data_IF_584188987988
#
_entry.id   IF_584188987988
#
_cell.length_a   1.000
_cell.length_b   1.000
_cell.length_c   1.000
_cell.angle_alpha   90.00
_cell.angle_beta   90.00
_cell.angle_gamma   90.00
#
_symmetry.space_group_name_H-M   'P 1'
#
loop_
_entity.id
_entity.type
_entity.pdbx_description
1 polymer ?
#
# COMPACT_ATOMS: atom_id res chain seq x y z
N UNK A 1 -46.11 -31.94 -12.96
CA UNK A 1 -45.02 -30.71 -13.10
C UNK A 1 -45.35 -29.96 -11.91
N UNK A 2 -43.96 -30.16 -10.91
CA UNK A 2 -44.50 -29.13 -9.61
C UNK A 2 -44.22 -27.94 -10.11
N UNK A 3 -44.84 -27.21 -9.65
CA UNK A 3 -44.34 -25.46 -9.46
C UNK A 3 -42.71 -25.00 -9.76
N UNK A 4 -42.29 -24.09 -10.31
CA UNK A 4 -41.13 -23.38 -10.42
C UNK A 4 -41.11 -22.64 -9.03
N UNK A 5 -40.33 -22.72 -8.10
CA UNK A 5 -39.79 -22.38 -6.68
C UNK A 5 -39.23 -21.16 -7.11
N UNK A 6 -39.78 -20.54 -7.65
CA UNK A 6 -38.53 -18.86 -7.50
C UNK A 6 -38.05 -18.59 -6.12
N UNK A 7 -36.58 -18.89 -6.36
CA UNK A 7 -35.75 -18.50 -5.53
C UNK A 7 -35.48 -17.27 -5.12
N UNK A 8 -35.94 -16.17 -4.43
CA UNK A 8 -35.89 -15.04 -3.83
C UNK A 8 -34.72 -14.51 -4.34
N UNK A 9 -34.37 -13.33 -4.95
CA UNK A 9 -32.98 -13.02 -5.50
C UNK A 9 -32.28 -12.54 -4.29
N UNK A 10 -31.05 -12.36 -4.87
CA UNK A 10 -30.10 -12.54 -3.32
C UNK A 10 -30.12 -10.73 -2.51
N UNK A 11 -30.30 -10.78 -1.92
CA UNK A 11 -30.80 -9.40 -1.08
C UNK A 11 -29.42 -8.48 -1.28
N UNK A 12 -29.48 -7.69 -2.06
CA UNK A 12 -28.37 -6.23 -2.00
C UNK A 12 -27.52 -6.54 -0.89
N UNK A 13 -26.60 -6.19 -1.16
CA UNK A 13 -25.62 -6.11 -0.13
C UNK A 13 -25.62 -4.73 0.63
N UNK A 14 -25.78 -4.98 1.95
CA UNK A 14 -25.64 -3.35 2.72
C UNK A 14 -24.28 -2.27 2.51
N UNK A 15 -24.76 -1.52 1.17
CA UNK A 15 -23.79 -1.24 0.71
C UNK A 15 -22.65 -0.03 1.98
N UNK A 16 -23.54 0.10 3.09
CA UNK A 16 -22.80 0.67 4.57
C UNK A 16 -21.91 -0.63 5.05
N UNK A 17 -21.98 -1.26 5.30
CA UNK A 17 -21.99 -2.71 6.01
C UNK A 17 -20.63 -3.14 5.33
N UNK A 18 -20.45 -3.02 3.85
CA UNK A 18 -19.49 -3.20 3.27
C UNK A 18 -18.21 -2.14 2.72
N UNK A 19 -18.78 -0.86 2.57
CA UNK A 19 -18.14 0.13 3.06
C UNK A 19 -17.07 0.19 4.52
N UNK A 20 -17.51 -0.15 5.34
CA UNK A 20 -17.43 0.01 6.79
C UNK A 20 -15.89 -1.33 6.96
N UNK A 21 -16.61 -2.36 6.39
CA UNK A 21 -15.71 -3.44 6.86
C UNK A 21 -14.25 -3.25 6.21
N UNK A 22 -14.37 -2.55 4.81
CA UNK A 22 -13.36 -2.48 4.06
C UNK A 22 -12.76 -1.15 4.51
N UNK A 23 -13.16 -0.83 4.73
CA UNK A 23 -12.39 0.84 6.11
C UNK A 23 -11.38 0.63 6.88
N UNK A 24 -12.01 -0.68 7.94
CA UNK A 24 -11.71 -1.29 9.15
C UNK A 24 -10.47 -1.89 8.41
N UNK A 25 -10.56 -2.80 7.33
CA UNK A 25 -9.29 -3.43 6.55
C UNK A 25 -8.31 -2.59 6.03
N UNK A 26 -8.47 -1.84 5.54
CA UNK A 26 -7.27 -0.45 4.91
C UNK A 26 -6.94 0.11 5.93
N UNK A 27 -7.50 0.72 6.84
CA UNK A 27 -7.26 1.13 8.71
C UNK A 27 -6.35 0.09 8.92
N UNK A 28 -6.46 -1.16 9.47
CA UNK A 28 -5.51 -2.34 9.58
C UNK A 28 -4.51 -1.96 9.49
N UNK A 29 -4.80 -2.80 7.74
CA UNK A 29 -3.38 -2.43 6.68
C UNK A 29 -2.36 -1.01 6.81
N UNK A 30 -3.19 -0.17 6.65
CA UNK A 30 -2.14 0.97 6.80
C UNK A 30 -1.60 1.51 8.15
N UNK A 31 -2.36 1.25 9.01
CA UNK A 31 -1.10 0.88 10.68
C UNK A 31 -0.22 0.39 10.90
N UNK A 32 -0.26 -0.91 9.69
CA UNK A 32 0.86 -1.45 9.89
C UNK A 32 2.03 -1.08 9.04
N UNK A 33 1.80 -0.30 8.46
CA UNK A 33 2.49 0.47 7.12
C UNK A 33 3.00 1.70 7.94
N UNK A 34 2.48 2.36 8.59
CA UNK A 34 2.72 3.27 9.15
C UNK A 34 3.60 3.05 10.52
N UNK A 35 3.58 2.11 10.72
CA UNK A 35 4.62 1.34 11.98
C UNK A 35 5.74 1.04 11.21
N UNK A 36 5.90 0.35 10.25
CA UNK A 36 6.81 -0.41 9.08
C UNK A 36 7.89 0.38 8.55
N UNK A 37 7.01 1.13 7.86
CA UNK A 37 7.58 2.55 6.77
C UNK A 37 8.93 3.19 7.98
N UNK A 38 8.06 3.98 9.04
CA UNK A 38 8.98 4.76 9.91
C UNK A 38 10.07 4.13 10.22
N UNK A 39 9.67 2.92 10.94
CA UNK A 39 10.56 2.48 12.23
C UNK A 39 10.92 1.27 11.81
N UNK A 40 10.90 0.12 10.79
CA UNK A 40 11.78 -1.10 10.41
C UNK A 40 12.50 -0.76 10.52
N UNK A 41 13.36 -0.08 9.72
CA UNK A 41 14.85 0.58 9.40
C UNK A 41 15.66 0.73 10.87
N UNK A 42 15.19 1.37 11.97
CA UNK A 42 15.49 1.80 12.86
C UNK A 42 15.78 0.24 13.83
N UNK A 43 14.46 -0.42 14.07
CA UNK A 43 14.85 -2.03 14.78
C UNK A 43 15.75 -2.74 13.62
N UNK A 44 16.10 -3.06 12.65
CA UNK A 44 16.90 -3.48 11.89
C UNK A 44 18.65 -3.02 12.41
N UNK A 45 18.45 -1.72 12.39
CA UNK A 45 19.71 -1.03 12.92
C UNK A 45 20.03 -1.49 14.50
N UNK A 46 19.05 -1.46 15.38
CA UNK A 46 18.95 -1.98 16.73
C UNK A 46 19.26 -3.70 16.85
N UNK A 47 18.79 -4.08 15.68
CA UNK A 47 19.82 -5.56 15.80
C UNK A 47 20.94 -5.95 15.20
N UNK A 48 22.07 -4.71 15.22
CA UNK A 48 23.60 -4.71 14.86
C UNK A 48 23.71 -4.55 13.04
N UNK A 49 22.30 -4.40 12.19
CA UNK A 49 22.64 -4.25 11.08
C UNK A 49 23.35 -2.87 10.23
N UNK A 50 23.97 -3.19 9.45
CA UNK A 50 24.68 -2.12 8.90
C UNK A 50 24.15 -1.29 7.98
N UNK A 51 23.86 -0.39 7.60
CA UNK A 51 23.47 0.31 6.57
C UNK A 51 23.34 -0.37 4.86
N UNK A 52 24.25 -0.84 4.89
CA UNK A 52 24.54 -1.97 3.54
C UNK A 52 23.78 -3.20 3.66
N UNK A 53 23.47 -3.58 4.55
CA UNK A 53 22.79 -5.32 4.87
C UNK A 53 21.04 -4.47 5.14
N UNK A 54 21.15 -3.42 5.74
CA UNK A 54 19.57 -2.78 6.04
C UNK A 54 18.99 -2.67 4.34
N UNK A 55 19.80 -1.80 3.65
CA UNK A 55 19.63 -1.67 2.16
C UNK A 55 19.42 -3.33 1.19
N UNK A 56 20.04 -3.90 1.78
CA UNK A 56 19.85 -5.56 1.15
C UNK A 56 18.38 -6.16 1.62
N UNK A 57 18.34 -5.52 2.85
CA UNK A 57 17.18 -6.64 3.39
C UNK A 57 15.70 -5.69 2.82
N UNK A 58 15.66 -3.85 2.61
CA UNK A 58 14.98 -3.36 1.92
C UNK A 58 14.50 -3.68 0.61
N UNK A 59 15.67 -3.57 -0.32
CA UNK A 59 15.71 -4.38 -1.72
C UNK A 59 15.11 -5.49 -2.28
N UNK A 60 15.54 -6.68 -1.34
CA UNK A 60 14.84 -7.86 -1.14
C UNK A 60 14.01 -7.71 -1.15
N UNK A 61 12.69 -7.33 0.34
CA UNK A 61 11.89 -6.87 0.15
C UNK A 61 10.68 -6.42 -0.74
N UNK A 62 11.55 -5.63 -1.69
CA UNK A 62 10.54 -4.95 -2.59
C UNK A 62 10.48 -5.81 -3.69
N UNK A 63 12.09 -6.44 -3.99
CA UNK A 63 12.25 -7.36 -5.18
C UNK A 63 10.88 -8.67 -5.07
N UNK A 64 10.89 -9.34 -4.41
CA UNK A 64 10.40 -10.42 -4.06
C UNK A 64 9.15 -10.06 -4.18
N UNK A 65 8.16 -8.65 -4.28
CA UNK A 65 6.65 -8.37 -4.73
C UNK A 65 6.77 -8.66 -5.51
N UNK A 66 7.92 -8.14 -6.90
CA UNK A 66 7.46 -8.21 -8.69
C UNK A 66 7.19 -9.57 -8.66
N UNK A 67 7.36 -10.71 -7.92
CA UNK A 67 7.23 -12.15 -8.44
C UNK A 67 5.73 -12.29 -7.81
N UNK A 68 5.75 -12.42 -5.99
CA UNK A 68 4.51 -12.70 -5.20
C UNK A 68 3.21 -12.21 -6.08
N UNK A 69 3.11 -11.16 -5.98
CA UNK A 69 1.88 -10.20 -6.45
C UNK A 69 1.31 -10.76 -7.92
N UNK A 70 1.82 -11.00 -8.71
CA UNK A 70 1.18 -11.47 -9.57
C UNK A 70 0.85 -13.04 -9.89
N UNK A 71 1.98 -13.55 -9.04
CA UNK A 71 1.48 -15.40 -8.85
C UNK A 71 0.00 -15.37 -7.80
N UNK A 72 -0.20 -14.67 -6.62
CA UNK A 72 -0.89 -14.47 -5.78
C UNK A 72 -2.17 -14.34 -6.41
N UNK A 73 -2.14 -13.15 -7.34
CA UNK A 73 -3.38 -12.19 -8.24
C UNK A 73 -3.75 -13.58 -8.72
N UNK A 74 -2.70 -13.86 -9.62
CA UNK A 74 -3.28 -15.27 -10.85
C UNK A 74 -4.39 -16.47 -9.80
N UNK A 75 -3.53 -16.62 -8.77
CA UNK A 75 -4.01 -17.85 -7.96
C UNK A 75 -5.58 -17.50 -7.35
N UNK A 76 -5.98 -16.24 -6.89
CA UNK A 76 -7.12 -15.81 -7.13
C UNK A 76 -7.94 -15.55 -7.79
N UNK A 77 -7.71 -15.13 -8.72
CA UNK A 77 -8.39 -14.82 -10.55
C UNK A 77 -8.70 -16.49 -10.67
N UNK A 78 -8.08 -17.50 -10.69
CA UNK A 78 -8.29 -19.00 -11.08
C UNK A 78 -9.69 -19.10 -10.16
N UNK A 79 -9.11 -19.03 -8.43
CA UNK A 79 -10.00 -19.32 -7.90
C UNK A 79 -11.38 -18.76 -7.32
N UNK A 80 -11.49 -17.70 -7.91
CA UNK A 80 -13.00 -16.75 -7.97
C UNK A 80 -13.21 -16.11 -6.97
N UNK A 81 -12.50 -16.25 -5.50
CA UNK A 81 -12.71 -16.14 -4.35
C UNK A 81 -10.99 -15.60 -3.76
N UNK A 82 -11.15 -14.41 -2.80
CA UNK A 82 -10.17 -13.29 -3.04
C UNK A 82 -10.02 -13.49 -1.62
N UNK A 83 -11.63 -13.27 -0.43
CA UNK A 83 -11.29 -13.34 1.25
C UNK A 83 -10.56 -14.40 1.80
N UNK A 84 -10.78 -15.68 1.18
CA UNK A 84 -9.81 -16.85 1.87
C UNK A 84 -8.51 -16.77 1.67
N UNK A 85 -8.07 -16.28 0.55
CA UNK A 85 -7.16 -16.38 0.49
C UNK A 85 -6.21 -15.00 1.14
N UNK A 86 -6.72 -13.79 0.96
CA UNK A 86 -6.46 -12.68 1.49
C UNK A 86 -6.53 -13.42 3.27
N UNK A 87 -7.16 -14.00 3.97
CA UNK A 87 -7.44 -14.27 5.09
C UNK A 87 -5.67 -15.58 5.60
N UNK A 88 -5.45 -16.03 4.70
CA UNK A 88 -4.50 -17.24 4.86
C UNK A 88 -3.08 -16.30 4.38
N UNK A 89 -2.99 -15.63 3.62
CA UNK A 89 -1.44 -14.52 3.48
C UNK A 89 -1.83 -13.81 4.39
N UNK A 90 -2.49 -12.91 5.71
CA UNK A 90 -2.63 -12.38 6.57
C UNK A 90 -1.96 -13.53 7.67
N UNK A 91 -2.64 -14.78 8.21
CA UNK A 91 -1.96 -15.40 9.02
C UNK A 91 -0.93 -15.99 8.46
N UNK A 92 0.05 -16.27 7.44
CA UNK A 92 1.43 -16.68 7.12
C UNK A 92 1.81 -15.50 7.09
N UNK A 93 1.59 -13.93 7.11
CA UNK A 93 2.10 -12.76 7.48
C UNK A 93 2.33 -12.59 8.66
N UNK A 94 1.34 -12.88 9.82
CA UNK A 94 1.32 -13.34 11.63
C UNK A 94 2.37 -14.07 11.55
N UNK A 95 2.41 -15.51 11.37
CA UNK A 95 3.40 -16.35 11.46
C UNK A 95 4.79 -16.51 10.98
N UNK A 96 4.82 -15.88 10.01
CA UNK A 96 6.54 -15.30 9.49
C UNK A 96 6.92 -14.63 9.81
N UNK A 97 6.25 -13.09 10.69
CA UNK A 97 6.46 -12.05 11.16
C UNK A 97 7.61 -12.59 12.74
N UNK A 98 6.55 -13.64 13.50
CA UNK A 98 7.15 -14.32 14.96
C UNK A 98 8.52 -14.49 14.90
N UNK A 99 8.84 -15.06 13.64
CA UNK A 99 10.04 -15.83 13.40
C UNK A 99 11.17 -14.38 13.64
N UNK A 100 10.78 -13.19 13.47
CA UNK A 100 11.93 -11.87 13.56
C UNK A 100 12.24 -12.03 15.02
N UNK A 101 11.22 -12.60 16.04
CA UNK A 101 11.78 -12.93 17.59
C UNK A 101 13.26 -13.41 17.67
N UNK A 102 13.32 -14.64 17.02
CA UNK A 102 14.70 -14.96 17.11
C UNK A 102 16.04 -14.90 16.35
N UNK A 103 15.67 -13.64 15.90
CA UNK A 103 16.61 -13.02 14.68
C UNK A 103 17.58 -12.25 15.24
N UNK A 104 18.82 -12.37 15.10
CA UNK A 104 19.89 -11.48 15.68
C UNK A 104 21.03 -11.31 14.76
N UNK A 105 20.86 -11.97 13.23
CA UNK A 105 21.93 -11.72 12.44
C UNK A 105 21.21 -11.29 11.13
N UNK A 106 22.00 -10.88 10.07
CA UNK A 106 21.65 -10.62 8.64
C UNK A 106 21.20 -11.43 7.74
N UNK A 107 21.48 -12.29 7.88
CA UNK A 107 21.40 -13.86 7.15
C UNK A 107 19.77 -14.32 7.40
N UNK A 108 19.58 -14.63 8.48
CA UNK A 108 18.08 -15.04 9.20
C UNK A 108 17.31 -13.95 8.98
N UNK A 109 17.64 -12.20 9.13
CA UNK A 109 16.80 -11.67 8.92
C UNK A 109 16.21 -10.99 7.63
N UNK A 110 17.26 -11.40 6.95
CA UNK A 110 17.30 -11.36 5.23
C UNK A 110 16.11 -12.57 4.99
N UNK A 111 16.40 -13.57 5.28
CA UNK A 111 15.49 -14.83 4.85
C UNK A 111 13.84 -14.62 4.92
N UNK A 112 13.75 -14.31 6.59
CA UNK A 112 12.50 -14.20 6.78
C UNK A 112 11.96 -12.78 6.52
N UNK A 113 12.87 -11.86 6.21
CA UNK A 113 12.09 -10.67 5.10
C UNK A 113 11.71 -11.07 4.25
N UNK A 114 12.27 -11.99 3.14
CA UNK A 114 11.99 -12.02 1.90
C UNK A 114 10.62 -13.30 2.44
N UNK A 115 10.22 -14.03 3.00
CA UNK A 115 9.34 -14.81 3.71
C UNK A 115 8.08 -14.67 3.90
N UNK A 116 8.14 -12.92 4.70
CA UNK A 116 7.23 -12.14 5.23
C UNK A 116 6.64 -11.43 3.60
N UNK A 117 7.55 -10.99 3.04
CA UNK A 117 6.61 -9.80 1.58
C UNK A 117 6.54 -10.43 0.73
N UNK A 118 6.68 -12.18 0.70
CA UNK A 118 6.03 -12.62 -0.31
C UNK A 118 4.57 -13.03 -0.21
N UNK A 119 4.23 -12.80 1.14
CA UNK A 119 3.00 -13.08 1.51
C UNK A 119 2.29 -11.84 2.12
N UNK A 120 3.19 -11.23 2.42
CA UNK A 120 2.40 -9.77 3.32
C UNK A 120 1.89 -8.86 2.03
N UNK A 121 2.84 -8.68 0.63
CA UNK A 121 2.86 -7.73 -0.32
C UNK A 121 1.21 -7.67 -0.75
N UNK A 122 0.83 -9.26 -1.16
CA UNK A 122 -0.24 -9.63 -2.23
C UNK A 122 -1.44 -8.83 -1.49
N UNK A 123 -1.55 -8.99 -0.35
CA UNK A 123 -3.06 -8.75 0.80
C UNK A 123 -3.77 -7.60 0.11
N UNK A 124 -3.03 -6.20 0.24
CA UNK A 124 -3.40 -4.73 -0.43
C UNK A 124 -4.38 -4.78 -1.46
N UNK A 125 -3.08 -5.38 -2.86
CA UNK A 125 -3.94 -5.51 -4.34
C UNK A 125 -5.26 -6.62 -4.14
N UNK A 126 -5.08 -7.82 -3.66
CA UNK A 126 -6.06 -8.64 -3.80
C UNK A 126 -7.16 -8.07 -2.85
N UNK A 127 -6.98 -7.04 -1.65
CA UNK A 127 -8.34 -6.29 -0.64
C UNK A 127 -8.90 -5.11 -1.61
N UNK A 128 -7.90 -4.31 -2.51
CA UNK A 128 -8.39 -3.52 -3.60
C UNK A 128 -9.38 -4.52 -5.14
N UNK A 129 -8.71 -5.08 -5.24
CA UNK A 129 -9.26 -6.30 -6.45
C UNK A 129 -11.12 -6.39 -6.00
N UNK A 130 -10.73 -7.19 -4.47
CA UNK A 130 -12.34 -7.27 -3.63
C UNK A 130 -12.80 -6.13 -3.50
N UNK A 131 -12.36 -5.01 -3.19
CA UNK A 131 -13.28 -3.46 -3.31
C UNK A 131 -14.41 -3.07 -4.61
N UNK A 132 -13.20 -3.48 -5.46
CA UNK A 132 -13.89 -3.43 -6.92
C UNK A 132 -14.69 -4.46 -7.35
N UNK A 133 -14.75 -5.29 -6.57
CA UNK A 133 -15.78 -6.26 -6.81
C UNK A 133 -16.86 -6.40 -6.38
N UNK A 134 -16.71 -5.82 -4.83
CA UNK A 134 -17.74 -5.64 -3.58
C UNK A 134 -18.79 -4.04 -4.23
N UNK A 135 -17.99 -3.63 -4.69
CA UNK A 135 -19.13 -2.02 -5.19
C UNK A 135 -20.28 -2.45 -6.27
N UNK A 136 -21.16 -1.43 -6.41
CA UNK A 136 -22.25 -1.68 -6.91
C UNK A 136 -22.51 -1.75 -8.68
N UNK A 137 -21.34 -1.31 -9.02
CA UNK A 137 -20.50 -1.73 -10.37
C UNK A 137 -20.25 -2.89 -10.83
N UNK A 138 -19.43 -3.97 -9.36
CA UNK A 138 -19.31 -5.09 -9.87
C UNK A 138 -20.10 -6.37 -9.83
N UNK A 139 -21.43 -5.69 -10.78
CA UNK A 139 -22.00 -6.97 -11.70
C UNK A 139 -21.42 -5.91 -13.21
N UNK A 140 -20.38 -6.58 -13.73
CA UNK A 140 -20.10 -6.51 -14.99
C UNK A 140 -21.06 -7.30 -16.67
N UNK A 141 -22.40 -7.55 -15.60
CA UNK A 141 -23.34 -8.05 -16.87
C UNK A 141 -23.64 -7.34 -17.77
N UNK A 142 -24.30 -5.71 -17.64
CA UNK A 142 -25.22 -4.79 -18.73
C UNK A 142 -24.76 -3.56 -17.68
N UNK A 143 -23.45 -3.10 -18.74
CA UNK A 143 -23.05 -1.87 -18.96
C UNK A 143 -23.78 -1.33 -20.46
N UNK A 144 -24.86 -1.31 -20.25
CA UNK A 144 -25.80 -0.31 -21.53
C UNK A 144 -25.07 0.78 -21.60
N UNK A 145 -24.64 0.71 -23.34
CA UNK A 145 -23.80 1.99 -24.12
C UNK A 145 -24.82 3.05 -23.68
N UNK A 146 -24.58 4.03 -23.25
CA UNK A 146 -25.04 5.31 -23.31
C UNK A 146 -24.91 6.09 -21.81
N UNK A 147 -24.92 5.93 -20.24
CA UNK A 147 -24.83 6.47 -19.11
C UNK A 147 -23.30 6.99 -18.95
N UNK A 148 -22.56 8.06 -19.92
CA UNK A 148 -21.76 9.08 -19.53
C UNK A 148 -22.11 9.68 -18.08
N UNK A 149 -21.92 9.05 -16.91
CA UNK A 149 -22.24 10.16 -15.96
C UNK A 149 -22.39 9.70 -14.56
N UNK A 150 -21.65 9.32 -13.44
CA UNK A 150 -21.66 9.45 -12.32
C UNK A 150 -22.07 8.28 -11.80
N UNK A 151 -21.91 6.66 -12.06
CA UNK A 151 -21.86 5.76 -11.40
C UNK A 151 -21.17 5.68 -9.80
N UNK A 152 -21.85 5.14 -9.00
CA UNK A 152 -21.63 5.77 -7.09
C UNK A 152 -20.43 4.92 -7.08
N UNK A 153 -19.43 4.91 -7.42
CA UNK A 153 -17.82 4.24 -7.11
C UNK A 153 -17.89 4.67 -5.69
N UNK A 154 -17.76 3.08 -4.87
CA UNK A 154 -17.75 3.18 -4.02
C UNK A 154 -16.66 4.18 -3.15
N UNK A 155 -17.20 5.39 -2.64
CA UNK A 155 -16.24 6.86 -2.45
C UNK A 155 -14.41 6.44 -1.97
N UNK A 156 -14.10 5.64 -3.54
CA UNK A 156 -12.88 4.88 -3.02
C UNK A 156 -11.56 5.88 -2.25
N UNK A 157 -11.66 7.21 -2.75
CA UNK A 157 -10.88 8.49 -1.79
C UNK A 157 -11.57 8.49 -0.34
N UNK A 158 -12.81 8.14 0.40
CA UNK A 158 -13.05 8.21 1.54
C UNK A 158 -13.01 6.72 2.17
N UNK A 159 -13.03 5.83 1.91
CA UNK A 159 -12.48 4.24 2.35
C UNK A 159 -10.74 4.94 2.60
N UNK A 160 -10.24 4.83 1.71
CA UNK A 160 -8.53 5.49 1.52
C UNK A 160 -8.07 6.27 2.72
N UNK A 161 -9.05 7.35 2.93
CA UNK A 161 -8.64 8.37 3.89
C UNK A 161 -8.39 7.73 5.15
N UNK A 162 -9.56 6.76 5.73
CA UNK A 162 -9.08 5.79 6.75
C UNK A 162 -7.46 5.25 6.76
N UNK A 163 -7.31 5.04 5.63
CA UNK A 163 -5.85 4.06 6.07
C UNK A 163 -4.97 5.49 6.32
N UNK A 164 -5.17 6.59 5.46
CA UNK A 164 -4.50 7.74 5.85
C UNK A 164 -4.39 7.79 7.34
N UNK A 165 -5.23 8.33 7.96
CA UNK A 165 -5.42 8.75 9.22
C UNK A 165 -4.75 7.48 10.20
N UNK A 166 -4.78 6.21 9.91
CA UNK A 166 -4.33 5.25 10.43
C UNK A 166 -3.26 5.30 10.54
N UNK A 167 -2.57 5.41 9.36
CA UNK A 167 -0.86 5.76 9.27
C UNK A 167 -0.62 6.74 10.15
N UNK A 168 -1.15 8.04 9.96
CA UNK A 168 -0.53 9.58 10.93
C UNK A 168 -0.48 8.65 12.66
N UNK A 169 -2.03 8.33 12.74
CA UNK A 169 -2.12 8.02 14.39
C UNK A 169 -1.14 6.94 14.58
N UNK A 170 -0.58 5.70 13.70
CA UNK A 170 0.57 4.89 13.89
C UNK A 170 1.83 5.58 14.22
N UNK A 171 2.03 6.44 13.07
CA UNK A 171 3.40 6.84 12.62
C UNK A 171 3.82 7.98 14.07
N UNK A 172 2.87 8.92 14.55
CA UNK A 172 2.75 9.25 15.27
C UNK A 172 2.74 8.89 16.57
N UNK A 173 2.11 8.16 17.10
CA UNK A 173 1.96 7.45 18.07
C UNK A 173 3.24 6.52 18.47
N UNK A 174 3.50 5.56 17.41
CA UNK A 174 4.93 4.93 17.49
C UNK A 174 6.17 5.78 17.97
N UNK A 175 6.22 6.76 17.27
CA UNK A 175 7.51 7.91 17.42
C UNK A 175 7.04 8.41 18.93
N UNK A 176 6.29 8.73 19.09
CA UNK A 176 6.38 9.52 20.87
C UNK A 176 6.05 7.87 21.79
N UNK A 177 5.88 6.73 21.48
CA UNK A 177 6.15 6.04 22.51
C UNK A 177 8.09 5.47 22.71
N UNK A 178 8.15 5.80 21.46
CA UNK A 178 9.85 5.44 21.16
C UNK A 178 10.87 6.37 22.11
N UNK A 179 10.49 7.43 21.90
CA UNK A 179 11.29 8.62 22.70
C UNK A 179 12.06 8.70 23.73
N UNK A 180 11.60 7.87 24.89
CA UNK A 180 11.87 6.82 25.53
C UNK A 180 11.87 6.03 26.01
N UNK A 181 11.26 4.61 24.54
CA UNK A 181 11.04 3.22 24.94
C UNK A 181 12.04 2.32 24.42
N UNK A 182 12.00 1.33 24.59
CA UNK A 182 12.75 0.21 23.86
C UNK A 182 12.65 0.06 22.78
N UNK A 183 13.60 0.16 22.09
CA UNK A 183 13.39 -0.55 20.25
C UNK A 183 12.47 -1.76 19.80
N UNK A 184 12.77 -2.69 20.99
CA UNK A 184 11.60 -3.76 20.89
C UNK A 184 9.88 -3.49 20.54
N UNK A 185 9.67 -2.44 20.99
CA UNK A 185 8.50 -1.79 20.93
C UNK A 185 7.75 -1.97 19.56
N UNK A 186 8.66 -1.65 18.78
CA UNK A 186 8.42 -1.86 16.82
C UNK A 186 7.95 -2.99 16.39
N UNK A 187 8.95 -4.02 17.16
CA UNK A 187 8.16 -5.34 16.91
C UNK A 187 7.08 -5.75 17.37
N UNK A 188 6.93 -5.26 18.62
CA UNK A 188 5.46 -5.70 19.23
C UNK A 188 4.32 -5.23 18.35
N UNK A 189 4.44 -3.90 18.42
CA UNK A 189 3.37 -3.15 17.11
C UNK A 189 2.98 -3.39 16.11
N UNK A 190 4.12 -3.77 15.60
CA UNK A 190 4.17 -4.41 14.22
C UNK A 190 3.40 -5.35 14.10
N UNK A 191 3.49 -6.79 14.98
CA UNK A 191 2.98 -8.15 15.65
C UNK A 191 1.29 -8.13 15.73
N UNK A 192 1.41 -6.65 16.90
CA UNK A 192 0.06 -6.91 17.09
C UNK A 192 -1.21 -6.09 16.15
N UNK A 193 -0.43 -5.31 15.18
CA UNK A 193 -1.38 -4.56 14.05
C UNK A 193 -1.17 -5.78 12.96
N UNK A 194 -0.98 -6.78 12.36
CA UNK A 194 -0.49 -7.78 11.81
C UNK A 194 -1.72 -8.97 12.44
N UNK A 195 -1.88 -9.06 13.84
CA UNK A 195 -3.21 -9.80 14.66
C UNK A 195 -4.27 -8.77 14.01
N UNK A 196 -4.37 -7.58 14.23
CA UNK A 196 -5.55 -6.82 13.64
C UNK A 196 -5.71 -6.77 12.61
N UNK A 197 -4.77 -6.79 11.68
CA UNK A 197 -5.18 -7.42 10.45
C UNK A 197 -5.61 -8.87 10.08
N UNK A 198 -5.53 -9.90 11.07
CA UNK A 198 -6.09 -10.80 10.44
C UNK A 198 -7.55 -10.75 11.13
N UNK A 199 -7.78 -10.19 12.11
CA UNK A 199 -9.28 -9.86 12.80
C UNK A 199 -10.25 -9.51 11.62
N UNK A 200 -9.52 -8.44 11.17
CA UNK A 200 -10.45 -7.78 10.06
C UNK A 200 -10.55 -8.01 8.94
N UNK A 201 -9.57 -9.24 8.40
CA UNK A 201 -9.94 -9.94 7.01
C UNK A 201 -10.72 -11.13 7.33
N UNK A 202 -10.95 -11.17 8.54
CA UNK A 202 -12.33 -12.55 8.77
C UNK A 202 -13.86 -11.68 8.30
N UNK A 203 -13.68 -10.51 8.56
CA UNK A 203 -15.16 -9.46 8.57
C UNK A 203 -15.37 -9.22 7.44
N UNK A 204 -14.58 -9.39 6.06
CA UNK A 204 -14.37 -9.14 4.61
C UNK A 204 -15.85 -9.69 3.88
N UNK A 205 -16.46 -9.28 3.26
CA UNK A 205 -17.50 -9.34 2.70
C UNK A 205 -16.85 -11.21 1.42
N UNK A 206 -17.76 -12.04 1.59
CA UNK A 206 -17.36 -13.06 0.80
C UNK A 206 -17.19 -12.94 -0.68
N UNK A 207 -16.07 -13.49 -1.57
CA UNK A 207 -16.56 -12.38 -2.98
C UNK A 207 -16.65 -14.34 -3.63
N UNK A 208 -17.82 -14.17 -4.19
CA UNK A 208 -17.84 -15.19 -5.68
C UNK A 208 -17.76 -14.00 -6.84
N UNK A 209 -16.41 -14.19 -7.33
CA UNK A 209 -16.42 -13.82 -8.91
C UNK A 209 -15.70 -15.06 -9.66
N UNK A 210 -16.86 -15.26 -10.99
CA UNK A 210 -16.41 -15.99 -12.43
C UNK A 210 -15.29 -16.32 -11.86
N UNK A 211 -14.73 -17.78 -11.62
CA UNK A 211 -13.22 -18.11 -11.55
C UNK A 211 -12.75 -17.98 -13.39
N UNK A 212 -11.67 -17.38 -13.33
CA UNK A 212 -11.14 -17.50 -14.84
C UNK A 212 -10.68 -18.65 -15.38
N UNK A 213 -10.65 -18.73 -16.26
CA UNK A 213 -10.37 -19.63 -17.28
C UNK A 213 -9.07 -19.27 -18.17
N UNK A 214 -9.01 -18.24 -18.61
CA UNK A 214 -7.75 -17.70 -19.16
C UNK A 214 -6.38 -18.61 -18.37
N UNK A 215 -5.63 -19.66 -19.15
CA UNK A 215 -4.34 -20.22 -18.84
C UNK A 215 -3.22 -18.95 -18.76
N UNK A 216 -3.21 -18.02 -20.17
CA UNK A 216 -1.90 -16.93 -19.79
C UNK A 216 -2.24 -15.47 -19.02
N UNK A 217 -0.93 -15.68 -18.53
CA UNK A 217 -0.66 -14.55 -18.02
C UNK A 217 -0.91 -13.41 -18.34
N UNK A 218 -1.68 -12.63 -18.43
CA UNK A 218 -2.58 -11.43 -19.32
C UNK A 218 -0.92 -10.01 -19.16
N UNK A 219 -0.57 -10.47 -18.57
CA UNK A 219 0.51 -9.20 -17.79
C UNK A 219 1.46 -9.15 -19.15
N UNK A 220 2.06 -10.27 -19.69
CA UNK A 220 2.88 -10.73 -20.14
C UNK A 220 2.70 -10.02 -21.61
N UNK A 221 1.34 -10.08 -22.09
CA UNK A 221 0.60 -9.08 -23.33
C UNK A 221 1.06 -7.85 -23.17
N UNK A 222 0.58 -7.27 -21.86
CA UNK A 222 0.67 -6.01 -21.61
C UNK A 222 2.00 -5.09 -21.38
N UNK A 223 2.55 -5.61 -20.84
CA UNK A 223 4.11 -5.78 -20.88
C UNK A 223 4.73 -5.26 -22.41
N UNK A 224 4.49 -6.03 -23.24
CA UNK A 224 5.31 -5.47 -24.63
C UNK A 224 4.36 -4.48 -25.57
N UNK A 225 3.71 -3.87 -24.76
CA UNK A 225 3.36 -2.51 -25.60
C UNK A 225 4.22 -1.41 -25.01
N UNK A 226 4.94 -0.58 -26.02
CA UNK A 226 5.61 0.64 -26.12
C UNK A 226 5.52 1.27 -25.04
N UNK A 227 4.11 1.90 -24.74
CA UNK A 227 3.65 3.21 -24.23
C UNK A 227 3.19 2.82 -22.67
N UNK A 228 3.17 1.01 -22.62
CA UNK A 228 3.07 0.88 -21.21
C UNK A 228 4.02 0.55 -20.27
N UNK A 229 5.16 -0.14 -21.20
CA UNK A 229 6.77 0.09 -21.17
C UNK A 229 7.46 1.26 -20.27
N UNK A 230 6.96 2.27 -21.43
CA UNK A 230 7.60 3.76 -20.82
C UNK A 230 6.59 4.34 -19.72
N UNK A 231 5.35 4.04 -19.61
CA UNK A 231 4.85 3.93 -18.31
C UNK A 231 5.07 3.24 -16.89
N UNK A 232 5.47 2.14 -17.23
CA UNK A 232 6.11 0.88 -16.21
C UNK A 232 7.40 1.73 -15.70
N UNK A 233 8.37 2.06 -16.77
CA UNK A 233 9.67 2.31 -16.29
C UNK A 233 9.63 3.86 -15.48
N UNK A 234 8.93 5.14 -15.85
CA UNK A 234 8.78 6.05 -15.42
C UNK A 234 8.37 5.84 -13.96
N UNK A 235 7.11 5.37 -13.44
CA UNK A 235 6.90 5.12 -12.46
C UNK A 235 7.39 4.33 -11.51
N UNK A 236 8.16 3.19 -12.14
CA UNK A 236 8.82 2.33 -11.47
C UNK A 236 10.52 3.22 -10.39
N UNK A 237 11.06 4.13 -11.70
CA UNK A 237 12.13 4.66 -11.46
C UNK A 237 11.73 5.47 -10.44
N UNK A 238 10.46 6.12 -10.45
CA UNK A 238 9.66 7.36 -9.32
C UNK A 238 9.83 6.55 -7.71
N UNK A 239 8.69 5.23 -8.16
CA UNK A 239 8.86 4.78 -6.82
C UNK A 239 9.86 4.24 -6.13
N UNK A 240 10.97 3.52 -7.24
CA UNK A 240 12.13 3.11 -6.62
C UNK A 240 13.39 4.27 -5.53
N UNK A 241 12.96 5.57 -5.97
CA UNK A 241 13.92 6.62 -6.06
C UNK A 241 12.78 6.67 -4.60
N UNK A 242 12.01 6.28 -3.63
CA UNK A 242 11.31 6.49 -2.74
C UNK A 242 12.08 5.46 -1.57
N UNK A 243 12.23 4.62 -1.70
CA UNK A 243 13.33 3.26 -0.85
C UNK A 243 14.13 3.66 -0.39
N UNK A 244 15.34 4.60 -1.09
CA UNK A 244 16.37 4.94 -0.12
C UNK A 244 15.31 5.73 1.25
N UNK A 245 14.97 7.04 1.05
CA UNK A 245 14.03 7.62 1.58
C UNK A 245 13.26 6.78 2.96
N UNK A 246 12.53 5.65 2.15
CA UNK A 246 11.80 4.55 3.25
C UNK A 246 12.84 3.78 4.33
N UNK A 247 14.08 3.26 3.68
CA UNK A 247 15.51 3.12 4.62
C UNK A 247 15.90 3.76 5.29
N UNK A 248 16.24 5.07 5.08
CA UNK A 248 17.42 5.71 5.39
C UNK A 248 16.59 6.77 6.21
N UNK A 249 15.41 7.15 5.86
CA UNK A 249 15.02 8.77 6.09
C UNK A 249 14.95 8.80 7.63
N UNK A 250 14.45 8.27 8.35
CA UNK A 250 14.42 8.14 9.73
C UNK A 250 15.97 8.08 10.21
N UNK A 251 16.55 6.90 10.26
CA UNK A 251 17.85 6.63 10.70
C UNK A 251 18.67 7.84 10.35
N UNK A 252 18.64 8.87 9.14
CA UNK A 252 19.54 10.12 8.93
C UNK A 252 19.00 11.06 9.65
N UNK A 253 17.33 11.26 10.17
CA UNK A 253 16.57 11.92 11.29
C UNK A 253 17.00 12.17 12.52
N UNK A 254 17.30 10.74 12.64
CA UNK A 254 17.82 10.35 14.20
C UNK A 254 19.37 11.16 14.29
N UNK A 255 20.19 10.47 13.32
CA UNK A 255 21.55 11.08 13.19
C UNK A 255 21.39 12.66 12.98
N UNK A 256 20.96 13.32 12.75
CA UNK A 256 20.23 14.54 12.82
C UNK A 256 20.22 15.50 13.96
N UNK A 257 19.66 14.81 15.21
CA UNK A 257 19.22 14.63 16.65
C UNK A 257 17.70 14.92 16.93
N UNK A 258 16.94 14.77 15.42
CA UNK A 258 15.52 15.05 16.01
C UNK A 258 14.83 13.87 16.84
N UNK A 259 14.08 14.07 17.78
CA UNK A 259 13.78 13.01 17.91
C UNK A 259 12.63 12.18 17.31
N UNK A 260 12.27 11.06 17.99
CA UNK A 260 10.83 10.08 17.47
C UNK A 260 9.70 10.91 17.08
N UNK A 261 9.46 11.28 18.02
CA UNK A 261 7.72 12.31 17.94
C UNK A 261 7.88 13.43 16.80
N UNK A 262 9.33 14.40 16.42
CA UNK A 262 9.60 15.23 15.50
C UNK A 262 9.31 14.11 14.35
N UNK A 263 10.43 13.21 13.87
CA UNK A 263 10.26 12.29 12.89
C UNK A 263 8.73 11.20 12.61
N UNK A 264 7.68 11.11 13.76
CA UNK A 264 6.80 10.80 13.71
C UNK A 264 5.88 11.69 13.04
N UNK A 265 5.93 12.92 13.07
CA UNK A 265 5.10 14.29 12.54
C UNK A 265 5.84 14.59 10.78
N UNK A 266 6.83 14.33 11.00
CA UNK A 266 7.60 14.20 9.24
C UNK A 266 7.19 13.54 8.14
N UNK A 267 6.87 12.14 8.61
CA UNK A 267 5.63 10.85 8.44
C UNK A 267 4.37 11.35 8.20
N UNK A 268 3.74 11.86 8.91
CA UNK A 268 2.42 12.31 9.12
C UNK A 268 2.46 13.54 7.80
N UNK A 269 3.24 14.33 7.80
CA UNK A 269 2.97 15.32 7.37
C UNK A 269 2.98 14.60 5.55
N UNK A 270 3.82 14.35 5.15
CA UNK A 270 3.95 13.92 3.44
C UNK A 270 2.16 12.92 3.29
N UNK A 271 2.01 12.06 4.12
CA UNK A 271 0.96 11.70 4.20
C UNK A 271 -0.63 12.47 4.17
N UNK A 272 -0.42 14.10 4.76
CA UNK A 272 -1.01 14.63 5.01
C UNK A 272 -1.24 15.77 3.78
N UNK A 273 0.00 16.01 3.01
CA UNK A 273 0.33 16.26 1.86
C UNK A 273 -0.51 15.47 0.22
N UNK A 274 -0.42 14.13 0.71
CA UNK A 274 -0.72 13.53 -0.34
C UNK A 274 -2.33 13.47 -0.10
N UNK A 275 -3.32 13.35 1.48
CA UNK A 275 -4.66 13.99 1.13
C UNK A 275 -5.27 15.28 0.47
N UNK A 276 -4.22 16.40 0.93
CA UNK A 276 -4.71 17.22 0.17
C UNK A 276 -4.63 17.47 -1.20
N UNK A 277 -3.69 16.29 -1.82
CA UNK A 277 -3.58 16.55 -3.37
C UNK A 277 -4.90 15.42 -3.93
N UNK A 278 -4.79 14.67 -3.11
CA UNK A 278 -6.00 13.72 -4.03
C UNK A 278 -7.54 14.16 -3.65
N UNK A 279 -7.80 15.37 -2.77
CA UNK A 279 -8.88 16.45 -2.58
C UNK A 279 -8.79 16.58 -3.84
N UNK A 280 -7.97 17.64 -4.61
CA UNK A 280 -8.31 18.18 -6.13
C UNK A 280 -8.02 17.21 -7.17
N UNK A 281 -7.92 15.62 -6.75
CA UNK A 281 -7.47 14.97 -7.57
C UNK A 281 -8.07 14.86 -9.14
N UNK A 282 -9.45 14.88 -9.54
CA UNK A 282 -10.14 15.23 -10.26
C UNK A 282 -10.25 15.82 -11.32
N UNK A 283 -10.06 17.05 -10.84
CA UNK A 283 -9.83 18.23 -11.05
C UNK A 283 -8.23 18.10 -12.08
N UNK A 284 -7.34 18.37 -10.83
CA UNK A 284 -6.20 17.52 -11.85
C UNK A 284 -5.56 16.82 -12.99
N UNK A 285 -6.13 15.47 -12.72
CA UNK A 285 -6.27 14.61 -13.94
C UNK A 285 -7.01 15.21 -15.37
N UNK A 286 -8.55 16.22 -15.07
CA UNK A 286 -8.82 16.87 -16.41
C UNK A 286 -7.86 17.95 -16.76
N UNK A 287 -7.47 18.87 -16.20
CA UNK A 287 -6.37 19.59 -16.29
C UNK A 287 -5.16 18.96 -16.90
N UNK A 288 -4.19 18.32 -16.65
CA UNK A 288 -3.32 17.97 -16.68
C UNK A 288 -2.97 16.42 -17.85
N UNK A 289 -3.92 16.04 -17.55
CA UNK A 289 -3.88 14.32 -17.74
C UNK A 289 -2.73 13.38 -17.60
N UNK A 290 -2.73 12.17 -17.48
CA UNK A 290 -2.31 11.18 -16.93
C UNK A 290 -0.23 11.06 -16.99
N UNK A 291 -0.21 11.02 -17.74
CA UNK A 291 0.96 11.60 -18.20
C UNK A 291 1.76 12.76 -17.38
N UNK A 292 1.15 13.91 -17.86
CA UNK A 292 1.87 14.89 -17.32
C UNK A 292 1.54 14.83 -15.57
N UNK A 293 1.18 13.96 -14.89
CA UNK A 293 0.86 13.63 -13.65
C UNK A 293 2.32 12.85 -12.93
N UNK A 294 2.53 11.46 -13.55
CA UNK A 294 3.79 11.10 -13.66
C UNK A 294 4.96 12.00 -14.17
N UNK A 295 5.08 12.48 -15.04
CA UNK A 295 6.56 13.62 -15.02
C UNK A 295 6.48 14.84 -13.91
N UNK A 296 5.26 15.25 -13.12
CA UNK A 296 5.68 16.40 -12.06
C UNK A 296 5.83 15.10 -10.90
N UNK A 297 5.48 14.15 -10.88
CA UNK A 297 6.12 13.30 -9.89
C UNK A 297 7.41 13.07 -9.93
N UNK A 298 7.83 12.92 -11.25
CA UNK A 298 9.30 12.54 -11.42
C UNK A 298 10.53 14.26 -11.31
N UNK A 299 9.87 15.02 -11.51
CA UNK A 299 10.96 16.18 -11.52
C UNK A 299 10.42 16.56 -10.18
N UNK A 300 9.51 16.99 -9.31
CA UNK A 300 9.39 16.75 -8.09
C UNK A 300 9.89 15.89 -7.47
N UNK A 301 10.63 14.41 -7.59
CA UNK A 301 11.01 13.52 -6.64
C UNK A 301 13.02 14.33 -7.09
N UNK A 302 12.86 14.43 -8.42
CA UNK A 302 14.76 14.87 -8.87
C UNK A 302 14.88 16.24 -7.75
N UNK A 303 14.09 17.31 -7.76
CA UNK A 303 14.13 18.15 -6.49
C UNK A 303 14.02 17.94 -5.23
N UNK A 304 13.36 16.98 -4.94
CA UNK A 304 13.45 16.57 -3.46
C UNK A 304 14.43 15.92 -2.97
N UNK A 305 15.08 15.16 -3.81
CA UNK A 305 15.93 13.81 -3.77
C UNK A 305 17.44 14.80 -3.30
N UNK A 306 17.57 15.35 -4.54
CA UNK A 306 18.73 16.20 -4.74
C UNK A 306 18.89 17.36 -3.40
N UNK A 307 17.76 18.07 -3.43
CA UNK A 307 17.97 18.90 -2.25
C UNK A 307 17.75 18.44 -0.69
N UNK A 308 17.20 17.27 -0.71
CA UNK A 308 17.16 16.58 0.93
C UNK A 308 18.31 16.13 1.07
N UNK A 309 19.60 15.95 0.64
CA UNK A 309 20.43 15.44 0.29
C UNK A 309 21.85 16.51 0.86
N UNK A 310 21.32 18.15 0.20
CA UNK A 310 22.30 18.94 0.73
C UNK A 310 22.06 20.14 1.97
N UNK A 311 20.38 20.54 1.95
CA UNK A 311 20.14 20.86 2.93
C UNK A 311 20.05 20.43 4.17
N UNK A 312 19.77 21.14 5.07
CA UNK A 312 19.94 21.02 6.77
C UNK A 312 18.50 21.89 7.00
N UNK A 313 17.94 21.30 8.31
CA UNK A 313 16.77 21.72 9.24
C UNK A 313 15.80 21.47 9.15
N UNK A 314 15.12 21.73 10.13
CA UNK A 314 13.72 21.34 10.35
C UNK A 314 12.88 21.64 9.17
N UNK A 315 12.51 23.19 8.96
CA UNK A 315 11.63 24.06 7.80
C UNK A 315 12.29 23.72 6.38
N UNK A 316 13.27 23.35 6.14
CA UNK A 316 13.58 22.85 5.01
C UNK A 316 13.23 21.36 4.63
N UNK A 317 13.37 20.38 5.87
CA UNK A 317 12.29 19.28 5.50
C UNK A 317 11.09 18.92 5.49
N UNK A 318 10.40 20.06 6.46
CA UNK A 318 9.29 20.10 5.77
C UNK A 318 8.84 20.54 4.16
N UNK A 319 9.43 21.40 3.59
CA UNK A 319 9.10 21.93 2.75
C UNK A 319 9.75 20.57 1.89
N UNK A 320 10.66 20.10 1.82
CA UNK A 320 10.78 18.52 1.40
C UNK A 320 9.43 17.65 1.13
N UNK A 321 9.18 17.59 2.25
CA UNK A 321 8.12 16.81 3.05
C UNK A 321 6.68 16.78 2.02
N UNK A 322 6.39 18.28 1.81
CA UNK A 322 4.91 18.52 0.91
C UNK A 322 4.93 18.18 -0.21
N UNK A 323 6.45 17.75 -1.08
CA UNK A 323 6.86 17.24 -2.76
C UNK A 323 6.35 15.98 -2.58
N UNK A 324 6.34 15.33 -1.36
CA UNK A 324 5.61 13.85 -1.49
C UNK A 324 3.92 13.69 -2.30
N UNK A 325 3.58 14.89 -2.20
CA UNK A 325 1.87 14.40 -2.56
C UNK A 325 2.19 14.58 -4.16
N UNK A 326 3.60 14.96 -4.76
CA UNK A 326 3.82 15.19 -6.32
C UNK A 326 4.14 13.41 -6.78
N UNK A 327 5.54 13.12 -5.49
CA UNK A 327 5.77 12.14 -5.79
C UNK A 327 5.23 11.21 -6.06
N UNK A 328 4.63 10.90 -4.94
CA UNK A 328 3.33 9.66 -4.86
C UNK A 328 2.23 10.15 -5.22
N UNK A 329 1.23 10.85 -4.79
CA UNK A 329 -0.16 11.12 -4.88
C UNK A 329 -0.64 11.39 -6.35
N UNK A 330 0.66 11.98 -6.72
CA UNK A 330 0.06 12.61 -8.72
C UNK A 330 0.81 11.78 -9.40
N UNK A 331 1.76 10.72 -8.82
CA UNK A 331 2.00 9.66 -9.92
C UNK A 331 1.15 8.40 -9.58
N UNK A 332 0.73 8.29 -8.49
CA UNK A 332 -0.41 7.09 -8.28
C UNK A 332 -1.45 7.51 -8.85
N UNK A 333 -2.38 8.93 -8.89
CA UNK A 333 -3.63 8.80 -9.82
C UNK A 333 -2.75 9.16 -11.20
N UNK A 334 -1.82 9.37 -11.71
CA UNK A 334 -1.36 9.11 -13.08
C UNK A 334 -1.09 7.68 -13.41
N UNK A 335 -0.93 6.94 -12.96
CA UNK A 335 -1.06 5.74 -12.84
C UNK A 335 -2.41 5.06 -13.03
N UNK A 336 -3.26 4.98 -11.87
CA UNK A 336 -4.52 4.74 -12.13
C UNK A 336 -5.33 5.13 -13.68
N UNK A 337 -5.35 6.62 -13.16
CA UNK A 337 -5.71 7.03 -14.89
C UNK A 337 -5.22 6.66 -16.28
N UNK A 338 -4.07 5.72 -15.82
CA UNK A 338 -3.11 5.57 -17.57
C UNK A 338 -3.71 3.97 -17.77
N UNK A 339 -4.05 3.38 -16.25
CA UNK A 339 -4.38 1.62 -16.85
C UNK A 339 -5.82 1.63 -17.36
N UNK A 340 -6.98 3.12 -16.82
CA UNK A 340 -8.08 2.88 -17.33
C UNK A 340 -8.41 3.18 -18.35
N UNK A 341 -7.86 3.98 -19.02
CA UNK A 341 -8.08 4.05 -20.69
C UNK A 341 -7.23 2.86 -21.71
#
# INVERSE_FOLDING_TARGET
>A
MPPFRIMPDPVPPDNTRTALRLAFFYGAIFAMIGIHVPFWPVWLAAKGLGPTEIGVVIAASVGIKVISNPLIAHIADRRGQRRPIIVGLAVLAFASFTLFAGTDHFWPILLVSILFFAVWSPIMPLGESLAMLSGPGGKQGERQEGEQGGAKELDYGRVRLWGSLTFIATAVGTGYFLTDGSTDIIFWVLLSSLALVIVVTLALPPTQAPASTETRFAAFTVIRVPQFGLFLIATALIQASHSVYYGFGTLNWKAQGYSETVIGFLWAEGVIAEIILFAFGAHLVRRLGPAKLILLGGVAGAVRWSVTGTAGGLGFLIIMQALHAFTFAATHLGAIYFISR
#
